data_IF_430418631958
#
_entry.id   IF_430418631958
#
_cell.length_a   1.000
_cell.length_b   1.000
_cell.length_c   1.000
_cell.angle_alpha   90.00
_cell.angle_beta   90.00
_cell.angle_gamma   90.00
#
_symmetry.space_group_name_H-M   'P 1'
#
loop_
_entity.id
_entity.type
_entity.pdbx_description
1 polymer ?
#
# COMPACT_ATOMS: atom_id res chain seq x y z
N UNK A 1 13.88 -11.53 -32.54
CA UNK A 1 13.33 -11.72 -31.60
C UNK A 1 12.39 -10.26 -31.43
N UNK A 2 11.51 -9.85 -32.66
CA UNK A 2 10.74 -8.55 -31.96
C UNK A 2 10.53 -8.75 -30.54
N UNK A 3 10.51 -7.64 -30.28
CA UNK A 3 10.25 -7.39 -28.54
C UNK A 3 9.07 -6.53 -28.72
N UNK A 4 7.99 -7.29 -28.50
CA UNK A 4 6.60 -7.09 -28.30
C UNK A 4 6.76 -5.72 -27.38
N UNK A 5 6.74 -4.63 -28.09
CA UNK A 5 6.80 -3.59 -27.33
C UNK A 5 5.24 -2.94 -26.74
N UNK A 6 5.37 -3.08 -25.15
CA UNK A 6 3.95 -2.34 -24.52
C UNK A 6 3.23 -1.34 -25.54
N UNK A 7 1.66 -1.48 -25.75
CA UNK A 7 1.13 -0.23 -26.00
C UNK A 7 1.68 1.36 -25.44
N UNK A 8 1.72 2.58 -26.05
CA UNK A 8 1.91 3.32 -25.32
C UNK A 8 1.17 3.89 -23.97
N UNK A 9 -0.07 4.02 -24.26
CA UNK A 9 -0.86 3.81 -23.27
C UNK A 9 -1.25 3.12 -21.84
N UNK A 10 -0.61 1.46 -21.85
CA UNK A 10 -0.03 0.87 -21.09
C UNK A 10 1.05 1.02 -20.38
N UNK A 11 2.38 1.41 -21.18
CA UNK A 11 3.25 1.51 -21.09
C UNK A 11 3.44 3.03 -19.61
N UNK A 12 2.49 4.25 -19.97
CA UNK A 12 2.28 5.20 -19.55
C UNK A 12 1.39 5.10 -17.97
N UNK A 13 0.57 4.16 -18.11
CA UNK A 13 -0.28 3.48 -16.95
C UNK A 13 0.89 3.06 -16.02
N UNK A 14 1.36 2.08 -16.74
CA UNK A 14 2.34 1.38 -15.67
C UNK A 14 3.62 2.35 -15.01
N UNK A 15 4.04 3.19 -15.63
CA UNK A 15 5.12 4.32 -15.36
C UNK A 15 4.41 5.00 -14.18
N UNK A 16 3.26 5.46 -14.23
CA UNK A 16 1.72 6.30 -12.98
C UNK A 16 2.33 5.45 -12.26
N UNK A 17 2.06 4.22 -11.85
CA UNK A 17 1.58 3.36 -10.88
C UNK A 17 3.07 2.53 -10.29
N UNK A 18 4.21 2.50 -10.90
CA UNK A 18 5.88 2.50 -10.20
C UNK A 18 6.02 3.61 -9.27
N UNK A 19 5.49 4.66 -10.30
CA UNK A 19 6.43 5.94 -9.62
C UNK A 19 5.17 5.80 -8.28
N UNK A 20 3.83 5.92 -8.48
CA UNK A 20 2.67 5.73 -7.08
C UNK A 20 3.22 4.92 -6.20
N UNK A 21 3.80 3.34 -6.36
CA UNK A 21 4.22 2.54 -5.71
C UNK A 21 5.66 3.46 -4.94
N UNK A 22 6.12 3.90 -5.77
CA UNK A 22 7.58 4.44 -4.67
C UNK A 22 7.04 5.30 -4.00
N UNK A 23 6.06 6.58 -4.24
CA UNK A 23 5.81 7.46 -3.40
C UNK A 23 4.94 6.58 -2.11
N UNK A 24 3.70 5.84 -2.38
CA UNK A 24 3.13 5.50 -0.97
C UNK A 24 4.43 4.28 0.04
N UNK A 25 5.19 3.88 -0.69
CA UNK A 25 5.98 3.20 0.38
C UNK A 25 7.26 4.43 0.99
N UNK A 26 7.41 5.43 0.80
CA UNK A 26 8.31 6.73 0.86
C UNK A 26 7.65 7.07 1.92
N UNK A 27 6.17 7.55 2.03
CA UNK A 27 5.77 7.78 2.67
C UNK A 27 5.45 7.15 4.15
N UNK A 28 4.74 5.66 3.97
CA UNK A 28 4.40 4.55 4.97
C UNK A 28 5.86 3.92 5.58
N UNK A 29 6.96 4.21 5.07
CA UNK A 29 8.50 3.19 5.72
C UNK A 29 8.99 4.38 6.27
N UNK A 30 8.73 6.05 5.94
CA UNK A 30 9.08 6.83 6.79
C UNK A 30 8.56 7.14 7.86
N UNK A 31 6.86 6.45 8.08
CA UNK A 31 6.66 6.42 9.33
C UNK A 31 7.04 4.78 10.15
N UNK A 32 6.83 3.80 9.79
CA UNK A 32 7.24 2.86 10.15
C UNK A 32 8.40 2.60 10.60
N UNK A 33 9.31 3.39 10.20
CA UNK A 33 10.63 3.42 10.54
C UNK A 33 11.29 3.83 11.59
N UNK A 34 10.61 5.48 11.64
CA UNK A 34 10.66 6.52 12.70
C UNK A 34 9.98 6.94 13.52
N UNK A 35 8.52 6.24 13.66
CA UNK A 35 7.63 6.49 14.34
C UNK A 35 8.11 6.14 16.35
N UNK A 36 8.78 5.06 15.93
CA UNK A 36 9.14 4.84 17.80
C UNK A 36 10.01 6.25 18.41
N UNK A 37 11.11 6.43 17.63
CA UNK A 37 11.75 7.85 17.80
C UNK A 37 10.70 8.93 18.08
N UNK A 38 9.59 9.38 16.74
CA UNK A 38 8.78 10.54 16.66
C UNK A 38 8.29 10.48 18.03
N UNK A 39 7.23 9.20 18.68
CA UNK A 39 6.94 8.90 19.48
C UNK A 39 7.29 9.31 21.10
N UNK A 40 8.54 8.77 21.13
CA UNK A 40 9.72 9.29 22.41
C UNK A 40 9.84 10.48 22.13
N UNK A 41 10.14 11.12 21.30
CA UNK A 41 10.64 12.93 21.43
C UNK A 41 9.60 13.74 21.51
N UNK A 42 8.52 13.36 20.89
CA UNK A 42 7.18 14.35 20.40
C UNK A 42 6.16 13.92 21.85
N UNK A 43 5.59 12.46 21.95
CA UNK A 43 4.58 12.35 23.10
C UNK A 43 5.34 12.11 24.50
N UNK A 44 6.40 11.64 24.95
CA UNK A 44 7.10 10.93 25.88
C UNK A 44 6.39 9.50 26.10
N UNK A 45 6.10 8.53 25.10
CA UNK A 45 5.66 7.74 24.79
C UNK A 45 6.64 7.08 25.45
N UNK A 46 6.59 5.59 26.06
CA UNK A 46 7.74 4.45 26.00
C UNK A 46 8.37 4.03 25.07
N UNK A 47 9.05 3.04 24.58
CA UNK A 47 9.30 2.46 23.30
C UNK A 47 8.05 1.02 22.93
N UNK A 48 8.03 0.82 24.40
CA UNK A 48 6.81 -0.29 24.48
C UNK A 48 5.31 0.01 23.62
N UNK A 49 4.92 1.31 24.36
CA UNK A 49 3.31 2.05 23.82
C UNK A 49 3.83 2.27 22.32
N UNK A 50 4.86 2.53 22.19
CA UNK A 50 5.13 2.98 20.30
C UNK A 50 5.19 1.79 19.81
N UNK A 51 5.89 0.58 20.07
CA UNK A 51 5.61 -0.24 19.25
C UNK A 51 4.43 -0.90 19.24
N UNK A 52 3.76 -0.64 20.50
CA UNK A 52 2.12 -1.39 20.36
C UNK A 52 1.43 -0.83 19.37
N UNK A 53 1.63 0.69 19.14
CA UNK A 53 0.66 1.15 18.10
C UNK A 53 1.18 0.43 16.38
N UNK A 54 2.58 0.49 16.38
CA UNK A 54 2.98 -0.39 15.17
C UNK A 54 2.37 -2.08 14.98
N UNK A 55 2.64 -2.68 15.96
CA UNK A 55 1.88 -3.53 16.17
C UNK A 55 0.56 -3.97 15.69
N UNK A 56 -0.72 -2.82 16.18
CA UNK A 56 -2.05 -2.51 16.02
C UNK A 56 -1.96 -2.68 14.16
N UNK A 57 -1.31 -1.35 13.76
CA UNK A 57 -0.98 -1.32 12.46
C UNK A 57 -0.89 -2.51 11.74
N UNK A 58 -0.20 -3.52 11.93
CA UNK A 58 0.62 -4.76 11.03
C UNK A 58 -0.47 -6.04 11.69
N UNK A 59 -1.33 -5.72 12.75
CA UNK A 59 -2.49 -6.80 13.05
C UNK A 59 -3.83 -6.44 12.06
N UNK A 60 -3.95 -5.40 12.08
CA UNK A 60 -4.71 -5.11 11.20
C UNK A 60 -4.60 -5.12 9.80
N UNK A 61 -3.87 -4.82 9.25
CA UNK A 61 -3.22 -5.37 7.91
C UNK A 61 -3.29 -6.62 7.87
N UNK A 62 -3.07 -7.62 8.65
CA UNK A 62 -2.61 -9.06 8.35
C UNK A 62 -4.38 -9.58 8.50
N UNK A 63 -5.22 -8.51 9.47
CA UNK A 63 -6.52 -9.24 9.26
C UNK A 63 -7.40 -9.25 8.10
N UNK A 64 -6.75 -7.12 7.59
CA UNK A 64 -7.93 -6.73 6.31
C UNK A 64 -7.08 -7.67 5.04
N UNK A 65 -6.21 -8.20 4.90
CA UNK A 65 -5.83 -8.69 3.56
C UNK A 65 -6.95 -9.42 2.93
N UNK A 66 -7.62 -10.30 4.00
CA UNK A 66 -8.75 -11.68 2.73
C UNK A 66 -9.80 -10.57 2.58
N UNK A 67 -10.54 -10.09 3.65
CA UNK A 67 -11.67 -8.90 3.55
C UNK A 67 -11.47 -7.93 2.24
N UNK A 68 -10.31 -7.02 2.10
CA UNK A 68 -9.87 -6.27 1.23
C UNK A 68 -9.93 -7.00 -0.05
N UNK A 69 -8.97 -8.15 -0.44
CA UNK A 69 -9.05 -8.67 -1.17
C UNK A 69 -10.35 -9.00 -2.17
N UNK A 70 -11.28 -9.60 -1.40
CA UNK A 70 -12.58 -9.71 -1.65
C UNK A 70 -13.42 -8.44 -2.34
N UNK A 71 -12.86 -7.40 -1.22
CA UNK A 71 -13.96 -5.78 -1.97
C UNK A 71 -12.93 -5.72 -3.24
N UNK A 72 -11.73 -6.14 -3.53
CA UNK A 72 -11.09 -5.25 -4.56
C UNK A 72 -11.97 -6.12 -6.15
N UNK A 73 -11.85 -7.76 -5.84
CA UNK A 73 -12.34 -8.26 -6.68
C UNK A 73 -13.90 -8.14 -7.25
N UNK A 74 -14.54 -6.82 -6.44
CA UNK A 74 -15.88 -6.76 -6.28
C UNK A 74 -15.92 -4.99 -7.45
N UNK A 75 -15.36 -4.16 -6.51
CA UNK A 75 -15.07 -3.02 -6.93
C UNK A 75 -13.31 -2.47 -7.85
N UNK A 76 -12.79 -3.07 -8.01
CA UNK A 76 -11.57 -3.18 -8.89
C UNK A 76 -10.42 -2.83 -7.70
N UNK A 77 -9.28 -3.14 -8.67
CA UNK A 77 -8.21 -2.85 -7.68
C UNK A 77 -7.75 -1.24 -7.69
N UNK A 78 -7.93 -0.60 -9.03
CA UNK A 78 -7.36 1.00 -8.78
C UNK A 78 -8.08 1.47 -7.98
N UNK A 79 -9.59 1.55 -7.72
CA UNK A 79 -10.39 2.25 -6.67
C UNK A 79 -9.70 1.63 -5.13
N UNK A 80 -9.69 0.35 -4.92
CA UNK A 80 -9.08 0.11 -3.37
C UNK A 80 -8.22 0.67 -3.36
N UNK A 81 -6.86 0.30 -4.36
CA UNK A 81 -5.58 1.44 -3.69
C UNK A 81 -6.16 2.86 -3.92
N UNK A 82 -6.85 3.40 -4.34
CA UNK A 82 -6.87 5.22 -4.56
C UNK A 82 -7.76 5.64 -2.83
N UNK A 83 -8.54 4.16 -2.49
CA UNK A 83 -9.52 4.54 -0.87
C UNK A 83 -8.03 4.09 -0.53
N UNK A 84 -7.39 3.21 0.00
CA UNK A 84 -6.21 2.69 0.81
C UNK A 84 -4.94 4.26 0.79
N UNK A 85 -4.72 4.92 -0.37
CA UNK A 85 -3.83 5.69 -0.23
C UNK A 85 -4.40 7.12 0.04
N UNK A 86 -5.47 7.49 -0.12
CA UNK A 86 -6.72 8.42 0.50
C UNK A 86 -6.72 8.23 2.16
N UNK A 87 -7.13 7.04 2.70
CA UNK A 87 -7.14 6.84 4.02
C UNK A 87 -5.80 7.01 4.81
N UNK A 88 -4.64 5.70 4.07
CA UNK A 88 -3.25 6.12 4.74
C UNK A 88 -2.73 7.82 5.03
N UNK A 89 -2.72 8.54 3.37
CA UNK A 89 -3.02 10.08 3.74
C UNK A 89 -3.78 10.69 5.18
N UNK A 90 -4.80 10.34 4.99
CA UNK A 90 -5.77 11.67 6.07
C UNK A 90 -5.68 10.60 7.37
N UNK A 91 -5.43 9.29 7.53
CA UNK A 91 -4.71 9.16 9.10
C UNK A 91 -3.28 9.71 9.22
N UNK A 92 -2.35 9.80 8.57
CA UNK A 92 -1.09 10.44 8.75
C UNK A 92 -1.20 11.83 9.30
N UNK A 93 -2.36 12.72 8.20
CA UNK A 93 -2.88 14.20 8.80
C UNK A 93 -3.26 14.14 9.90
N UNK A 94 -4.55 13.02 10.25
CA UNK A 94 -4.68 12.72 11.17
C UNK A 94 -3.81 12.63 12.98
N UNK A 95 -3.03 12.30 12.45
CA UNK A 95 -1.83 12.01 13.48
C UNK A 95 -0.99 13.51 13.85
N UNK A 96 -0.99 13.89 12.80
CA UNK A 96 -0.22 15.24 12.91
C UNK A 96 -0.95 16.46 13.44
N UNK A 97 -2.37 16.16 13.49
CA UNK A 97 -2.74 17.43 13.56
C UNK A 97 -3.31 16.99 15.18
N UNK A 98 -3.35 15.92 15.61
CA UNK A 98 -3.11 15.34 17.10
C UNK A 98 -1.87 15.74 17.46
N UNK A 99 -1.17 15.84 17.21
CA UNK A 99 0.52 16.35 17.42
C UNK A 99 0.66 17.61 17.85
N UNK A 100 -0.41 18.34 17.15
CA UNK A 100 -0.62 19.62 17.30
C UNK A 100 -1.77 20.23 18.69
N UNK A 101 -2.56 19.28 18.49
CA UNK A 101 -3.57 19.46 19.71
C UNK A 101 -3.23 19.18 21.08
N UNK A 102 -2.34 18.07 21.09
CA UNK A 102 -2.28 17.13 22.17
C UNK A 102 -1.13 17.54 22.89
N UNK A 103 -0.70 17.86 24.09
CA UNK A 103 0.51 17.39 24.96
C UNK A 103 0.25 15.70 25.30
N UNK A 104 1.26 15.06 24.43
CA UNK A 104 1.40 13.35 24.94
C UNK A 104 0.44 12.94 24.06
N UNK A 105 0.56 11.38 24.67
CA UNK A 105 0.02 10.15 24.08
C UNK A 105 -1.53 10.36 23.93
N UNK A 106 -2.39 9.90 23.44
CA UNK A 106 -4.27 9.17 22.98
C UNK A 106 -4.52 8.35 22.72
N UNK A 107 -4.95 7.83 23.44
CA UNK A 107 -5.70 6.20 22.86
C UNK A 107 -5.44 6.26 21.59
N UNK A 108 -6.56 7.64 21.05
CA UNK A 108 -7.12 7.63 19.59
C UNK A 108 -6.06 7.34 18.87
N UNK A 109 -4.61 7.68 18.74
CA UNK A 109 -3.80 6.71 17.80
C UNK A 109 -3.69 5.18 18.17
N UNK A 110 -4.14 4.47 18.73
CA UNK A 110 -4.34 3.34 18.41
C UNK A 110 -5.57 3.16 17.25
N UNK A 111 -6.45 3.60 17.37
CA UNK A 111 -7.66 3.53 15.86
C UNK A 111 -7.09 3.91 14.98
N UNK A 112 -5.89 5.47 15.19
CA UNK A 112 -5.80 5.73 13.86
C UNK A 112 -4.28 4.98 12.84
N UNK A 113 -3.65 4.22 13.75
CA UNK A 113 -2.83 3.05 13.30
C UNK A 113 -3.49 1.59 13.17
N UNK A 114 -4.62 1.21 13.81
CA UNK A 114 -5.57 0.51 12.85
C UNK A 114 -5.88 0.60 11.91
N UNK A 115 -6.63 2.24 11.45
CA UNK A 115 -6.79 2.97 10.13
C UNK A 115 -5.95 2.48 9.23
N UNK A 116 -4.20 2.80 9.68
CA UNK A 116 -2.83 2.71 9.10
C UNK A 116 -2.72 1.34 8.07
N UNK A 117 -2.81 0.26 9.11
CA UNK A 117 -3.53 -0.75 8.71
C UNK A 117 -4.16 -0.95 7.75
N UNK A 118 -5.43 -0.80 7.77
CA UNK A 118 -6.65 -1.28 7.08
C UNK A 118 -6.03 -0.88 5.67
N UNK A 119 -5.68 0.79 5.51
CA UNK A 119 -4.89 1.19 4.16
C UNK A 119 -4.12 0.41 3.50
N UNK A 120 -2.84 0.40 4.33
CA UNK A 120 -1.87 -0.28 3.90
C UNK A 120 -2.27 -1.39 3.39
N UNK A 121 -3.09 -2.85 3.69
CA UNK A 121 -3.41 -3.73 3.16
C UNK A 121 -4.27 -3.38 2.03
N UNK A 122 -5.31 -2.30 1.83
CA UNK A 122 -6.17 -1.83 0.90
C UNK A 122 -4.91 -1.53 -0.29
N UNK A 123 -3.86 -1.43 -0.17
CA UNK A 123 -2.75 -0.62 -1.19
C UNK A 123 -1.89 -2.37 -1.69
N UNK A 124 -1.51 -3.04 -0.51
CA UNK A 124 -0.48 -3.79 -0.65
C UNK A 124 -1.14 -5.07 -1.57
N UNK A 125 -2.00 -5.61 -1.28
CA UNK A 125 -2.79 -6.75 -1.60
C UNK A 125 -2.74 -6.29 -2.50
N UNK A 126 -3.04 -5.43 -3.61
CA UNK A 126 -3.61 -5.40 -4.82
C UNK A 126 -2.78 -4.35 -6.07
N UNK A 127 -1.13 -4.33 -5.34
CA UNK A 127 -0.14 -3.37 -6.13
C UNK A 127 0.66 -4.39 -6.93
N UNK A 128 0.98 -5.50 -6.34
CA UNK A 128 1.58 -6.39 -7.42
C UNK A 128 0.78 -7.07 -8.58
N UNK A 129 -0.21 -7.72 -8.01
CA UNK A 129 -1.06 -8.01 -9.34
C UNK A 129 -1.65 -7.17 -10.50
N UNK A 130 -2.13 -5.55 -9.76
CA UNK A 130 -2.23 -4.61 -10.84
C UNK A 130 -0.49 -4.12 -11.76
N UNK A 131 0.44 -4.52 -11.57
CA UNK A 131 1.44 -4.49 -12.07
C UNK A 131 1.67 -5.85 -13.01
N UNK A 132 1.13 -6.85 -12.18
CA UNK A 132 1.42 -8.02 -13.23
C UNK A 132 0.34 -8.11 -14.34
N UNK A 133 -0.89 -7.87 -13.97
CA UNK A 133 -1.36 -7.85 -15.05
C UNK A 133 -1.40 -6.83 -15.91
N UNK A 134 -0.77 -5.70 -16.49
CA UNK A 134 -0.51 -5.15 -17.69
C UNK A 134 0.92 -5.59 -18.62
N UNK A 135 1.37 -7.31 -17.75
CA UNK A 135 2.37 -8.13 -19.26
C UNK A 135 1.71 -8.90 -19.87
N UNK A 136 2.02 -9.49 -20.44
CA UNK A 136 2.01 -10.77 -21.08
C UNK A 136 2.59 -12.12 -20.38
N UNK A 137 2.21 -13.42 -20.47
CA UNK A 137 2.45 -14.14 -19.29
C UNK A 137 4.04 -14.47 -19.58
N UNK A 138 4.88 -14.54 -20.65
CA UNK A 138 6.16 -14.27 -20.97
C UNK A 138 7.18 -13.45 -20.30
N UNK A 139 6.50 -12.31 -19.75
CA UNK A 139 7.10 -11.49 -19.07
C UNK A 139 6.99 -10.79 -17.71
N UNK A 140 5.86 -11.95 -16.77
CA UNK A 140 5.47 -11.91 -15.47
C UNK A 140 7.12 -11.82 -14.09
N UNK A 141 7.90 -11.95 -14.56
CA UNK A 141 9.10 -11.85 -13.61
C UNK A 141 9.56 -10.88 -13.99
N UNK A 142 9.92 -9.85 -15.40
CA UNK A 142 10.52 -8.90 -15.64
C UNK A 142 9.39 -7.56 -15.21
N UNK A 143 8.08 -7.67 -14.75
CA UNK A 143 7.43 -6.94 -14.24
C UNK A 143 7.29 -7.16 -12.94
N UNK A 144 7.25 -8.38 -12.35
CA UNK A 144 7.96 -8.40 -10.79
C UNK A 144 9.06 -7.85 -10.35
N UNK A 145 10.05 -8.01 -11.29
CA UNK A 145 11.43 -7.00 -10.94
C UNK A 145 11.22 -5.81 -10.60
N UNK A 146 10.38 -5.27 -11.75
CA UNK A 146 10.46 -3.91 -11.29
C UNK A 146 9.24 -3.71 -10.25
N UNK A 147 8.03 -3.97 -10.10
CA UNK A 147 7.41 -3.40 -8.97
C UNK A 147 8.49 -3.31 -7.39
N UNK A 148 9.25 -4.67 -7.79
CA UNK A 148 10.11 -4.93 -6.33
C UNK A 148 11.51 -4.08 -6.92
N UNK A 149 11.93 -3.75 -7.61
CA UNK A 149 12.80 -2.76 -7.73
C UNK A 149 12.44 -0.76 -7.13
N UNK A 150 11.63 -0.52 -7.66
CA UNK A 150 10.65 0.92 -6.92
C UNK A 150 10.39 0.40 -5.71
N UNK A 151 9.87 -0.63 -5.37
CA UNK A 151 9.05 -0.52 -3.64
C UNK A 151 10.11 -0.77 -3.13
N UNK A 152 11.72 -1.59 -3.44
CA UNK A 152 12.75 -1.44 -2.42
C UNK A 152 13.47 -0.82 -2.33
N UNK A 153 13.77 0.38 -3.66
CA UNK A 153 14.77 1.55 -3.24
C UNK A 153 13.82 2.40 -3.04
N UNK A 154 12.47 3.23 -2.66
CA UNK A 154 11.92 3.35 -1.98
C UNK A 154 12.17 3.00 -0.46
N UNK A 155 11.82 1.88 0.04
CA UNK A 155 12.30 1.40 1.36
C UNK A 155 13.43 1.49 1.95
N UNK A 156 14.93 1.62 0.88
CA UNK A 156 16.23 1.66 1.58
C UNK A 156 16.72 3.49 1.47
N UNK A 157 15.86 3.97 0.44
CA UNK A 157 16.31 5.29 0.48
C UNK A 157 15.83 6.20 1.84
N UNK A 158 14.15 5.71 2.13
CA UNK A 158 13.17 6.57 2.86
C UNK A 158 14.12 6.83 4.23
N UNK A 159 14.56 5.76 4.64
CA UNK A 159 15.46 5.73 6.20
C UNK A 159 15.98 6.94 6.18
N UNK A 160 17.09 7.21 5.27
CA UNK A 160 18.10 7.95 5.02
C UNK A 160 17.12 9.16 4.97
N UNK A 161 16.64 9.50 4.06
CA UNK A 161 16.16 11.07 4.29
C UNK A 161 15.46 11.47 4.93
N UNK A 162 14.38 10.37 5.44
CA UNK A 162 13.33 10.72 6.85
C UNK A 162 14.08 11.19 8.29
N UNK A 163 15.70 10.40 8.20
CA UNK A 163 15.81 10.55 9.47
C UNK A 163 16.99 11.91 9.47
N UNK A 164 17.19 12.47 8.28
CA UNK A 164 18.33 13.87 7.65
C UNK A 164 17.48 14.21 8.27
N UNK A 165 15.46 14.48 7.23
CA UNK A 165 14.95 15.83 7.97
C UNK A 165 14.26 15.84 9.06
N UNK A 166 14.17 14.55 9.67
CA UNK A 166 14.18 14.84 11.30
C UNK A 166 15.11 15.30 12.34
N UNK A 167 16.30 15.22 11.69
CA UNK A 167 17.18 15.81 12.72
C UNK A 167 17.50 17.04 11.86
N UNK A 168 17.44 17.34 11.28
CA UNK A 168 18.14 19.01 10.47
C UNK A 168 16.93 19.84 10.29
N UNK A 169 15.40 19.44 10.75
CA UNK A 169 14.31 19.98 10.37
C UNK A 169 13.68 19.79 11.67
N UNK A 170 12.80 19.05 12.28
CA UNK A 170 12.40 18.45 13.19
C UNK A 170 11.38 17.79 13.02
N UNK A 171 11.37 16.66 14.14
CA UNK A 171 10.69 15.46 14.60
C UNK A 171 9.85 15.71 13.97
N UNK A 172 7.95 16.76 14.32
CA UNK A 172 7.35 16.83 13.61
C UNK A 172 6.67 16.53 12.62
N UNK A 173 7.69 17.20 11.79
CA UNK A 173 7.92 16.77 10.20
C UNK A 173 7.43 15.53 9.60
N UNK A 174 7.58 14.28 10.39
CA UNK A 174 7.45 12.97 10.22
C UNK A 174 5.95 12.87 9.57
N UNK A 175 4.77 13.26 10.15
CA UNK A 175 3.90 13.00 9.44
C UNK A 175 3.06 13.70 8.11
N UNK A 176 3.44 14.74 8.14
CA UNK A 176 3.39 16.03 7.28
C UNK A 176 3.66 15.29 5.83
N UNK A 177 5.32 15.10 5.96
CA UNK A 177 6.38 14.07 5.15
C UNK A 177 5.29 13.08 4.78
N UNK A 178 4.70 12.32 5.28
CA UNK A 178 4.25 11.10 5.42
C UNK A 178 2.95 11.17 4.22
N UNK A 179 2.10 11.82 4.94
CA UNK A 179 0.70 12.70 4.10
C UNK A 179 0.86 13.09 2.64
N UNK A 180 1.68 13.73 3.09
CA UNK A 180 2.43 14.39 1.37
C UNK A 180 2.43 13.74 0.48
N UNK A 181 3.29 12.59 0.52
CA UNK A 181 4.02 11.40 -0.44
C UNK A 181 2.84 10.60 -0.63
N UNK A 182 2.18 9.99 0.18
CA UNK A 182 1.10 9.17 0.09
C UNK A 182 -0.23 10.21 -0.57
N UNK A 183 -0.51 11.02 -0.57
CA UNK A 183 -1.48 11.80 -1.20
C UNK A 183 -1.05 12.35 -2.98
N UNK A 184 0.16 12.54 -2.72
CA UNK A 184 1.03 12.31 -4.35
C UNK A 184 0.66 10.73 -5.07
N UNK A 185 0.53 9.80 -4.22
CA UNK A 185 0.16 8.31 -4.78
C UNK A 185 -1.01 8.27 -5.14
N UNK A 186 -1.88 9.34 -4.18
CA UNK A 186 -3.59 8.99 -4.90
C UNK A 186 -3.85 9.63 -5.84
N UNK A 187 -2.75 11.13 -6.01
CA UNK A 187 -2.81 12.04 -7.45
C UNK A 187 -2.39 11.07 -8.69
N UNK A 188 -1.43 9.97 -8.69
CA UNK A 188 -0.09 9.73 -9.61
C UNK A 188 -1.34 8.47 -9.70
N UNK A 189 -1.95 7.84 -8.76
CA UNK A 189 -2.91 6.78 -9.52
C UNK A 189 -4.31 7.23 -9.81
N UNK A 190 -4.27 8.23 -9.65
CA UNK A 190 -5.41 9.02 -11.00
C UNK A 190 -5.07 8.78 -12.60
N UNK A 191 -3.92 8.59 -12.59
CA UNK A 191 -3.81 8.48 -14.63
C UNK A 191 -3.53 7.39 -14.81
N UNK A 192 -3.83 5.91 -13.86
CA UNK A 192 -3.45 4.73 -14.16
C UNK A 192 -4.58 4.93 -15.08
N UNK A 193 -4.53 3.58 -15.97
CA UNK A 193 -5.55 3.40 -17.00
C UNK A 193 -6.26 1.73 -16.59
N UNK A 194 -5.01 1.10 -16.67
CA UNK A 194 -4.76 -0.74 -16.60
C UNK A 194 -4.40 -1.18 -15.63
N UNK A 195 -4.28 -2.70 -16.05
CA UNK A 195 -4.28 -3.58 -14.66
C UNK A 195 -5.15 -3.88 -13.80
N UNK A 196 -6.22 -3.24 -14.09
CA UNK A 196 -7.79 -3.41 -13.59
C UNK A 196 -8.85 -4.21 -14.12
N UNK A 197 -8.23 -5.33 -14.33
CA UNK A 197 -9.10 -6.44 -15.22
C UNK A 197 -9.72 -6.95 -13.85
N UNK A 198 -11.38 -6.59 -13.67
CA UNK A 198 -12.23 -7.29 -12.84
C UNK A 198 -11.83 -8.94 -12.97
N UNK A 199 -11.05 -9.71 -11.98
CA UNK A 199 -11.27 -10.95 -12.45
C UNK A 199 -12.69 -12.03 -12.50
N UNK A 200 -13.33 -12.31 -13.74
CA UNK A 200 -14.24 -12.71 -13.82
C UNK A 200 -15.13 -13.40 -12.71
N UNK A 201 -16.38 -13.59 -12.08
CA UNK A 201 -16.28 -14.41 -11.02
C UNK A 201 -16.24 -15.41 -11.16
N UNK A 202 -15.14 -16.35 -10.63
CA UNK A 202 -15.27 -18.41 -11.04
C UNK A 202 -16.66 -18.57 -11.00
N UNK A 203 -17.22 -18.57 -12.06
CA UNK A 203 -18.36 -19.69 -11.83
C UNK A 203 -18.03 -20.84 -11.63
N UNK A 204 -18.91 -21.19 -10.07
CA UNK A 204 -18.59 -22.43 -9.70
C UNK A 204 -18.69 -23.64 -10.73
N UNK A 205 -17.46 -24.60 -10.47
CA UNK A 205 -17.17 -25.36 -11.32
C UNK A 205 -18.84 -25.87 -11.48
N UNK A 206 -18.71 -26.08 -12.52
CA UNK A 206 -20.21 -26.75 -13.10
C UNK A 206 -20.18 -27.99 -13.06
N UNK A 207 -21.77 -28.14 -11.91
CA UNK A 207 -21.75 -30.11 -11.98
C UNK A 207 -21.71 -30.47 -12.79
N UNK A 208 -20.62 -30.92 -13.39
CA UNK A 208 -20.08 -32.20 -13.89
C UNK A 208 -20.99 -33.60 -13.21
N UNK A 209 -21.78 -33.58 -13.76
CA UNK A 209 -22.19 -34.83 -13.21
C UNK A 209 -21.39 -36.21 -12.79
N UNK A 210 -21.52 -36.52 -12.10
CA UNK A 210 -20.88 -38.30 -11.52
C UNK A 210 -21.65 -39.62 -12.32
N UNK A 211 -21.65 -38.67 -14.07
CA UNK A 211 -22.09 -39.69 -15.03
C UNK A 211 -21.46 -39.88 -16.10
N UNK A 212 -20.11 -39.28 -16.14
CA UNK A 212 -19.16 -39.58 -16.53
C UNK A 212 -18.50 -41.24 -16.38
N UNK A 213 -18.56 -41.93 -15.61
CA UNK A 213 -17.96 -43.03 -15.16
C UNK A 213 -18.67 -44.43 -15.12
N UNK A 214 -19.49 -44.51 -16.26
CA UNK A 214 -20.29 -45.79 -16.50
C UNK A 214 -18.93 -46.68 -17.24
N UNK A 215 -18.12 -47.69 -16.52
CA UNK A 215 -17.29 -48.83 -16.61
C UNK A 215 -18.22 -49.59 -17.77
N UNK A 216 -17.25 -49.44 -18.96
CA UNK A 216 -17.64 -50.84 -20.03
C UNK A 216 -16.88 -51.87 -19.79
N UNK A 217 -17.80 -52.84 -19.17
CA UNK A 217 -17.10 -54.46 -18.83
C UNK A 217 -16.90 -54.99 -20.70
#
# INVERSE_FOLDING_TARGET
AQGDTLPADVKKSLTFLLVSISLWFVGYNGVSTWFSVYAENIWGMSLGQANTCLTIATGGAILSYIPIGTVASRIGRRKTIRFGTLLLSGSFLAAFLLTMALEGFSPVLYLLFLLVGLAWASINVNSLPMVVEMCKGSEVGKFTGLYYTFSMSAQIITPIVAGWLLRNVSYRALFPYAAIFVFASFLTMGFVRHGDNKVPAKKGPAKKGLEAYDVED
#
